data_IF_528165164998
#
_entry.id   IF_528165164998
#
_cell.length_a   1.000
_cell.length_b   1.000
_cell.length_c   1.000
_cell.angle_alpha   90.00
_cell.angle_beta   90.00
_cell.angle_gamma   90.00
#
_symmetry.space_group_name_H-M   'P 1'
#
loop_
_entity.id
_entity.type
_entity.pdbx_description
1 polymer ?
#
# COMPACT_ATOMS: atom_id res chain seq x y z
N UNK A 1 -19.89 2.46 10.95
CA UNK A 1 -18.85 1.28 11.05
C UNK A 1 -17.46 1.56 12.33
N UNK A 2 -17.64 0.86 13.12
CA UNK A 2 -16.62 0.82 14.34
C UNK A 2 -15.48 0.63 13.99
N UNK A 3 -14.79 1.34 13.85
CA UNK A 3 -13.19 1.39 13.13
C UNK A 3 -12.51 0.78 13.89
N UNK A 4 -12.65 0.41 14.81
CA UNK A 4 -11.57 -0.24 15.80
C UNK A 4 -11.98 -2.15 15.84
N UNK A 5 -13.34 -2.45 15.53
CA UNK A 5 -13.51 -3.91 15.49
C UNK A 5 -13.45 -3.90 13.75
N UNK A 6 -13.11 -3.09 12.62
CA UNK A 6 -12.36 -3.47 11.65
C UNK A 6 -11.23 -3.59 11.10
N UNK A 7 -10.40 -2.61 12.30
CA UNK A 7 -8.63 -2.44 11.59
C UNK A 7 -8.13 -3.80 10.71
N UNK A 8 -8.37 -4.81 11.33
CA UNK A 8 -7.66 -5.91 9.64
C UNK A 8 -7.98 -5.39 8.51
N UNK A 9 -9.67 -5.56 7.68
CA UNK A 9 -10.10 -4.97 6.60
C UNK A 9 -9.61 -4.09 6.63
N UNK A 10 -9.39 -2.65 7.47
CA UNK A 10 -9.15 -1.52 7.04
C UNK A 10 -7.36 -1.30 6.49
N UNK A 11 -6.83 -2.34 7.38
CA UNK A 11 -5.03 -2.16 7.24
C UNK A 11 -5.13 -3.06 5.39
N UNK A 12 -5.83 -4.53 5.58
CA UNK A 12 -5.47 -4.90 4.25
C UNK A 12 -6.23 -4.38 3.17
N UNK A 13 -7.30 -3.41 3.13
CA UNK A 13 -8.21 -2.71 2.32
C UNK A 13 -7.09 -1.94 1.63
N UNK A 14 -6.02 -0.87 2.64
CA UNK A 14 -5.41 0.31 2.54
C UNK A 14 -4.06 -0.41 1.86
N UNK A 15 -3.48 -1.70 1.63
CA UNK A 15 -2.47 -2.14 0.97
C UNK A 15 -3.31 -2.61 -0.56
N UNK A 16 -4.14 -3.31 -0.09
CA UNK A 16 -4.91 -3.17 -1.73
C UNK A 16 -4.96 -2.05 -2.57
N UNK A 17 -5.65 -0.73 -2.03
CA UNK A 17 -5.60 0.17 -3.25
C UNK A 17 -3.93 0.88 -3.15
N UNK A 18 -3.32 0.45 -2.08
CA UNK A 18 -1.56 0.88 -2.74
C UNK A 18 -1.34 0.42 -3.72
N UNK A 19 -1.62 -1.29 -3.63
CA UNK A 19 -1.11 -2.44 -4.59
C UNK A 19 -1.74 -1.93 -6.31
N UNK A 20 -3.15 -1.92 -6.20
CA UNK A 20 -3.91 -1.36 -7.44
C UNK A 20 -3.13 -0.49 -8.36
N UNK A 21 -2.99 1.18 -7.49
CA UNK A 21 -2.47 2.24 -7.64
C UNK A 21 -1.21 2.01 -8.21
N UNK A 22 -0.14 1.26 -7.69
CA UNK A 22 1.35 0.55 -8.21
C UNK A 22 1.24 0.11 -9.55
N UNK A 23 0.15 -0.88 -9.28
CA UNK A 23 -0.18 -1.78 -10.67
C UNK A 23 -0.59 -1.15 -12.25
N UNK A 24 -1.51 0.34 -11.59
CA UNK A 24 -1.59 0.96 -12.86
C UNK A 24 -0.72 1.83 -13.43
N UNK A 25 0.10 2.33 -12.54
CA UNK A 25 1.45 3.04 -12.91
C UNK A 25 2.59 2.36 -13.71
N UNK A 26 2.53 0.85 -13.33
CA UNK A 26 3.59 0.45 -14.46
C UNK A 26 3.05 0.16 -16.00
N UNK A 27 1.11 0.12 -15.99
CA UNK A 27 0.49 -0.43 -16.90
C UNK A 27 0.59 0.55 -17.71
N UNK A 28 0.46 1.65 -17.09
CA UNK A 28 0.35 2.67 -18.49
C UNK A 28 2.07 2.89 -18.90
N UNK A 29 3.03 2.33 -18.26
CA UNK A 29 4.34 2.09 -19.02
C UNK A 29 4.77 0.29 -20.32
N UNK A 30 4.03 0.06 -19.78
CA UNK A 30 4.12 -1.08 -20.82
C UNK A 30 4.44 -2.10 -19.89
N UNK A 31 4.63 -1.88 -18.65
CA UNK A 31 5.58 -2.66 -17.63
C UNK A 31 4.51 -3.70 -16.37
N UNK A 32 4.74 -5.00 -16.10
CA UNK A 32 4.06 -5.86 -15.68
C UNK A 32 5.41 -6.21 -14.14
N UNK A 33 4.85 -6.00 -13.21
CA UNK A 33 4.97 -6.77 -11.91
C UNK A 33 5.13 -8.21 -11.49
N UNK A 34 6.07 -8.73 -11.21
CA UNK A 34 5.80 -10.57 -11.26
C UNK A 34 5.42 -10.88 -10.04
N UNK A 35 5.83 -9.95 -8.85
CA UNK A 35 5.07 -10.13 -7.26
C UNK A 35 4.93 -8.80 -6.63
N UNK A 36 4.41 -8.54 -5.53
CA UNK A 36 4.37 -7.49 -4.98
C UNK A 36 5.43 -6.88 -4.63
N UNK A 37 7.02 -7.05 -4.47
CA UNK A 37 8.08 -6.72 -3.74
C UNK A 37 8.63 -5.89 -5.31
N UNK A 38 8.27 -6.51 -6.72
CA UNK A 38 8.57 -5.65 -7.87
C UNK A 38 7.99 -4.40 -7.73
N UNK A 39 6.68 -4.28 -7.44
CA UNK A 39 5.96 -2.92 -7.17
C UNK A 39 6.69 -2.59 -6.68
N UNK A 40 6.74 -2.61 -5.26
CA UNK A 40 7.19 -1.65 -4.34
C UNK A 40 9.06 -1.36 -4.65
N UNK A 41 9.97 -2.14 -5.45
CA UNK A 41 11.08 -1.48 -6.17
C UNK A 41 11.00 -0.56 -7.36
N UNK A 42 9.75 -1.00 -7.90
CA UNK A 42 9.31 0.31 -9.06
C UNK A 42 9.14 1.63 -8.54
N UNK A 43 8.41 1.50 -7.61
CA UNK A 43 7.93 2.68 -7.13
C UNK A 43 9.26 3.40 -6.34
N UNK A 44 10.11 2.73 -5.51
CA UNK A 44 11.41 3.42 -4.83
C UNK A 44 12.37 3.94 -6.30
N UNK A 45 12.70 3.30 -6.92
CA UNK A 45 13.53 3.50 -8.31
C UNK A 45 12.81 4.50 -8.95
N UNK A 46 11.76 4.56 -9.33
CA UNK A 46 11.08 5.36 -9.97
C UNK A 46 10.80 7.06 -8.84
N UNK A 47 11.71 7.04 -7.90
CA UNK A 47 11.86 8.08 -6.72
C UNK A 47 9.98 8.27 -6.58
N UNK A 48 9.42 7.87 -6.58
CA UNK A 48 7.69 7.69 -6.81
C UNK A 48 7.57 7.78 -5.26
N UNK A 49 8.12 7.17 -4.29
CA UNK A 49 8.25 6.84 -2.85
C UNK A 49 9.58 6.35 -2.33
N UNK A 50 9.73 7.52 -1.17
CA UNK A 50 10.87 7.29 -0.55
C UNK A 50 10.87 7.50 0.59
N UNK A 51 12.12 7.22 1.51
CA UNK A 51 12.11 7.06 2.83
C UNK A 51 10.80 6.60 3.89
N UNK A 52 10.36 6.78 4.49
CA UNK A 52 9.58 6.09 5.54
C UNK A 52 8.25 5.24 4.78
N UNK A 53 7.88 6.21 3.71
CA UNK A 53 6.59 5.85 2.85
C UNK A 53 7.00 4.36 2.18
N UNK A 54 7.97 4.41 1.80
CA UNK A 54 8.39 2.86 1.12
C UNK A 54 9.08 2.00 2.46
N UNK A 55 9.39 2.09 3.25
CA UNK A 55 9.41 1.59 4.56
C UNK A 55 7.84 0.94 4.73
N UNK A 56 7.20 1.80 4.70
CA UNK A 56 5.52 1.36 5.47
C UNK A 56 4.75 0.61 4.66
N UNK A 57 4.93 0.94 3.10
CA UNK A 57 4.38 -0.19 2.11
C UNK A 57 4.58 -1.36 2.17
N UNK A 58 6.03 -1.58 2.64
CA UNK A 58 6.82 -2.56 2.47
C UNK A 58 5.90 -3.63 3.91
N UNK A 59 5.99 -3.23 4.74
CA UNK A 59 5.32 -3.40 6.32
C UNK A 59 3.81 -3.61 6.35
N UNK A 60 3.25 -2.71 5.51
CA UNK A 60 1.89 -3.00 4.97
C UNK A 60 1.64 -4.42 4.06
N UNK A 61 2.48 -4.48 2.87
CA UNK A 61 2.44 -6.01 1.95
C UNK A 61 2.73 -7.06 3.15
N UNK A 62 3.68 -6.86 3.96
CA UNK A 62 4.00 -7.98 4.97
C UNK A 62 2.72 -8.27 6.05
N UNK A 63 2.18 -7.33 6.29
CA UNK A 63 0.79 -7.51 7.01
C UNK A 63 -0.04 -7.64 6.60
N UNK A 64 -0.11 -7.38 5.12
CA UNK A 64 -1.61 -8.35 4.48
C UNK A 64 -1.05 -9.83 4.13
N UNK A 65 0.19 -10.02 3.69
CA UNK A 65 0.57 -11.54 3.47
C UNK A 65 -0.32 -12.40 4.97
N UNK A 66 0.15 -11.89 6.19
CA UNK A 66 0.19 -12.39 7.81
C UNK A 66 -1.54 -12.38 7.52
N UNK A 67 -2.82 -11.32 7.58
CA UNK A 67 -3.67 -11.46 7.45
C UNK A 67 -3.93 -12.55 6.16
N UNK A 68 -4.05 -12.44 5.07
CA UNK A 68 -4.74 -13.56 4.07
C UNK A 68 -4.37 -15.08 4.41
N UNK A 69 -2.71 -14.98 4.78
CA UNK A 69 -2.37 -16.40 5.08
C UNK A 69 -2.46 -17.40 6.56
N UNK A 70 -2.36 -16.28 7.51
CA UNK A 70 -2.09 -16.56 8.86
C UNK A 70 -3.57 -16.21 9.63
N UNK A 71 -4.15 -15.38 9.16
CA UNK A 71 -5.63 -14.84 9.93
C UNK A 71 -5.18 -13.79 10.71
N UNK A 72 -3.89 -13.33 10.78
CA UNK A 72 -3.49 -12.21 11.73
C UNK A 72 -4.93 -10.93 11.91
N UNK A 73 -4.97 -11.35 13.18
CA UNK A 73 -5.65 -9.88 13.67
C UNK A 73 -4.79 -9.19 13.56
N UNK A 74 -5.42 -7.24 13.20
CA UNK A 74 -4.75 -6.27 13.65
C UNK A 74 -5.16 -5.39 14.68
N UNK A 75 -4.30 -4.82 15.49
CA UNK A 75 -4.48 -4.49 16.65
C UNK A 75 -4.94 -2.58 16.21
N UNK A 76 -6.40 -2.18 17.06
CA UNK A 76 -6.50 -0.64 16.35
C UNK A 76 -5.63 0.12 16.62
N UNK A 77 -4.25 -0.09 17.59
CA UNK A 77 -3.13 1.30 17.58
C UNK A 77 -2.71 0.76 16.45
N UNK A 78 -2.44 -0.15 15.70
CA UNK A 78 -1.07 0.14 14.42
C UNK A 78 -2.31 0.33 13.13
N UNK A 79 -3.47 0.83 13.20
CA UNK A 79 -3.99 1.36 12.18
C UNK A 79 -3.75 2.81 12.58
N UNK A 80 -4.23 3.47 13.50
CA UNK A 80 -4.36 4.40 14.54
C UNK A 80 -2.76 5.38 14.05
N UNK A 81 -1.30 4.32 14.07
CA UNK A 81 -0.57 4.89 14.18
C UNK A 81 0.17 5.06 12.84
N UNK A 82 -0.42 4.47 11.78
CA UNK A 82 0.10 4.09 10.40
C UNK A 82 -1.16 5.22 9.28
N UNK A 83 -2.02 5.27 9.70
CA UNK A 83 -3.36 5.92 9.31
C UNK A 83 -2.96 7.00 8.37
N UNK A 84 -2.59 8.21 8.99
CA UNK A 84 -1.79 9.21 8.67
C UNK A 84 -0.67 9.21 7.18
N UNK A 85 0.39 8.32 7.24
CA UNK A 85 1.47 8.20 6.70
C UNK A 85 0.64 7.32 5.29
N UNK A 86 -0.38 6.42 5.50
CA UNK A 86 -0.09 5.57 4.66
C UNK A 86 -1.61 6.79 3.57
N UNK A 87 -2.18 7.20 4.41
CA UNK A 87 -3.42 7.90 3.32
C UNK A 87 -2.47 9.15 2.80
N UNK A 88 -1.60 9.87 3.21
CA UNK A 88 -0.52 10.35 2.51
C UNK A 88 0.09 9.65 1.27
N UNK A 89 1.05 8.34 1.32
CA UNK A 89 1.05 7.56 0.40
C UNK A 89 0.11 7.46 -0.99
N UNK A 90 -1.02 7.10 -0.49
CA UNK A 90 -2.34 6.96 -1.40
C UNK A 90 -2.68 8.17 -2.21
N UNK A 91 -2.51 9.43 -1.34
CA UNK A 91 -3.42 10.90 -2.30
C UNK A 91 -1.80 11.01 -3.12
N UNK A 92 -0.64 10.71 -2.84
CA UNK A 92 0.74 10.47 -4.02
C UNK A 92 0.65 9.40 -5.09
N UNK A 93 0.26 8.55 -4.59
CA UNK A 93 0.08 7.42 -5.80
C UNK A 93 -1.09 7.95 -6.73
N UNK A 94 -2.12 8.51 -6.10
CA UNK A 94 -3.19 8.57 -7.07
C UNK A 94 -3.19 9.97 -8.17
N UNK A 95 -2.09 10.78 -7.01
CA UNK A 95 -2.01 12.12 -8.30
C UNK A 95 -0.92 11.87 -9.02
N UNK A 96 0.12 10.99 -9.07
CA UNK A 96 1.08 10.09 -10.10
C UNK A 96 0.04 9.47 -11.07
N UNK A 97 -0.63 8.82 -10.82
CA UNK A 97 -2.04 7.85 -11.76
C UNK A 97 -2.89 8.91 -12.59
N UNK A 98 -3.22 9.97 -12.13
CA UNK A 98 -3.72 11.03 -13.00
C UNK A 98 -2.80 12.38 -13.70
N UNK A 99 -1.51 12.16 -13.65
CA UNK A 99 -0.74 12.59 -14.40
C UNK A 99 -0.12 12.22 -15.29
N UNK A 100 -0.41 10.78 -15.56
CA UNK A 100 0.02 10.06 -16.51
C UNK A 100 -1.74 9.53 -17.60
N UNK A 101 -2.20 9.91 -17.00
CA UNK A 101 -3.81 9.36 -17.71
C UNK A 101 -4.35 10.59 -18.48
#
# INVERSE_FOLDING_TARGET
MDREKHATFIVEGYYEVIKELAVALLAVQGLKARNHRDLIEFLGSRGILQGNALVVTDELRRVRNRIAYEGLAVRPDYLRRRERIVRAIIARLRNRVADVT
#
